data_IF_580475193788
#
_entry.id   IF_580475193788
#
_cell.length_a   1.000
_cell.length_b   1.000
_cell.length_c   1.000
_cell.angle_alpha   90.00
_cell.angle_beta   90.00
_cell.angle_gamma   90.00
#
_symmetry.space_group_name_H-M   'P 1'
#
loop_
_entity.id
_entity.type
_entity.pdbx_description
1 polymer ?
#
# COMPACT_ATOMS: atom_id res chain seq x y z
N UNK A 1 13.93 2.63 31.83
CA UNK A 1 13.30 4.26 30.93
C UNK A 1 14.16 4.84 29.98
N UNK A 2 14.51 4.72 28.81
CA UNK A 2 15.13 5.20 27.90
C UNK A 2 14.92 6.95 27.62
N UNK A 3 15.75 7.66 27.84
CA UNK A 3 16.15 8.79 27.73
C UNK A 3 16.44 8.81 26.07
N UNK A 4 15.36 9.81 25.32
CA UNK A 4 15.60 9.92 24.32
C UNK A 4 16.36 11.40 24.29
N UNK A 5 17.64 11.32 23.59
CA UNK A 5 18.04 12.30 23.01
C UNK A 5 17.61 13.04 21.64
N UNK A 6 17.05 14.57 21.54
CA UNK A 6 17.11 15.10 20.11
C UNK A 6 17.94 15.72 20.04
N UNK A 7 18.79 15.77 19.11
CA UNK A 7 19.94 16.47 18.06
C UNK A 7 18.72 17.44 17.21
N UNK A 8 18.76 18.45 17.99
CA UNK A 8 18.25 19.82 17.16
C UNK A 8 19.18 20.28 16.38
N UNK A 9 19.41 19.87 14.92
CA UNK A 9 20.23 19.92 13.42
C UNK A 9 19.62 21.53 13.78
N UNK A 10 20.85 21.72 13.34
CA UNK A 10 21.70 23.51 13.11
C UNK A 10 20.55 24.33 11.77
N UNK A 11 20.20 25.22 12.27
CA UNK A 11 19.61 26.27 11.29
C UNK A 11 19.81 26.89 10.13
N UNK A 12 20.03 25.50 9.15
CA UNK A 12 20.69 26.51 8.25
C UNK A 12 20.33 27.80 7.59
N UNK A 13 19.61 28.28 7.52
CA UNK A 13 18.69 29.41 7.52
C UNK A 13 19.80 30.84 7.79
N UNK A 14 19.95 30.59 9.35
CA UNK A 14 20.64 31.40 10.22
C UNK A 14 22.05 31.83 9.64
N UNK A 15 22.75 30.51 9.18
CA UNK A 15 24.15 30.70 9.00
C UNK A 15 24.20 30.97 7.35
N UNK A 16 23.43 31.08 6.83
CA UNK A 16 23.61 31.48 5.31
C UNK A 16 23.00 32.63 5.68
N UNK A 17 22.33 33.54 6.56
CA UNK A 17 22.34 34.73 6.81
C UNK A 17 23.30 35.68 7.30
N UNK A 18 24.17 34.92 8.36
CA UNK A 18 25.02 35.42 8.79
C UNK A 18 26.30 35.47 8.05
N UNK A 19 26.40 34.59 7.17
CA UNK A 19 27.54 34.46 6.58
C UNK A 19 27.30 35.52 4.93
N UNK A 20 26.32 35.82 4.96
CA UNK A 20 26.31 36.78 3.53
C UNK A 20 25.69 38.17 4.26
N UNK A 21 25.77 38.54 5.24
CA UNK A 21 25.03 40.04 6.09
C UNK A 21 25.79 40.85 5.55
N UNK A 22 26.66 40.88 5.17
CA UNK A 22 28.06 42.32 4.44
C UNK A 22 27.21 42.30 3.54
N UNK A 23 26.38 41.42 2.23
CA UNK A 23 26.24 41.72 0.98
C UNK A 23 24.73 42.45 1.05
N UNK A 24 23.79 41.37 1.78
CA UNK A 24 22.21 42.00 1.80
C UNK A 24 22.08 43.26 2.85
N UNK A 25 23.20 43.80 3.30
CA UNK A 25 23.21 45.26 4.02
C UNK A 25 23.74 45.98 3.05
N UNK A 26 24.54 46.18 1.59
CA UNK A 26 25.14 46.75 0.33
C UNK A 26 23.68 46.81 -0.23
N UNK A 27 23.41 45.70 -0.88
CA UNK A 27 22.07 45.25 -1.40
C UNK A 27 20.77 46.24 -1.08
N UNK A 28 20.78 46.46 0.10
CA UNK A 28 19.50 47.78 0.96
C UNK A 28 19.74 48.64 0.19
N UNK A 29 21.21 49.22 0.56
CA UNK A 29 21.13 50.70 0.75
C UNK A 29 21.34 51.03 -0.48
N UNK A 30 21.38 50.37 -1.96
CA UNK A 30 21.33 50.24 -3.13
C UNK A 30 20.30 50.85 -3.50
N UNK A 31 18.83 49.62 -3.31
CA UNK A 31 17.33 49.60 -3.32
C UNK A 31 17.21 50.98 -2.67
N UNK A 32 17.49 51.35 -1.46
CA UNK A 32 16.96 52.82 -0.80
C UNK A 32 17.29 53.87 -2.05
N UNK A 33 18.80 54.32 -2.31
CA UNK A 33 19.51 54.91 -3.26
C UNK A 33 18.16 55.16 -4.68
N UNK A 34 17.93 53.76 -5.25
CA UNK A 34 17.20 53.94 -6.14
C UNK A 34 16.21 54.35 -6.18
N UNK A 35 15.20 54.11 -4.90
CA UNK A 35 13.65 54.53 -5.27
C UNK A 35 13.60 55.86 -4.59
N UNK A 36 14.71 56.54 -4.19
CA UNK A 36 14.93 57.77 -3.92
C UNK A 36 15.09 58.64 -5.11
N UNK A 37 16.19 58.01 -6.09
CA UNK A 37 16.05 59.12 -7.45
C UNK A 37 15.03 59.17 -7.83
N UNK A 38 14.15 57.97 -8.00
CA UNK A 38 12.65 57.90 -8.68
C UNK A 38 11.52 58.39 -8.37
N UNK A 39 11.52 58.74 -6.97
CA UNK A 39 10.75 59.49 -6.33
C UNK A 39 10.93 60.91 -6.90
N UNK A 40 12.12 61.76 -6.62
CA UNK A 40 13.05 63.03 -6.91
C UNK A 40 12.39 63.56 -8.48
N UNK A 41 12.46 62.38 -9.11
CA UNK A 41 12.00 62.45 -11.04
C UNK A 41 10.66 62.22 -10.61
N UNK A 42 10.11 61.48 -10.71
CA UNK A 42 8.35 61.49 -10.42
C UNK A 42 7.99 62.91 -9.31
N UNK A 43 8.39 63.29 -8.94
CA UNK A 43 8.19 64.81 -8.63
C UNK A 43 8.21 66.14 -9.29
N UNK A 44 9.67 65.95 -9.58
CA UNK A 44 9.84 67.13 -10.88
C UNK A 44 9.29 66.85 -11.94
N UNK A 45 8.80 65.75 -12.91
CA UNK A 45 7.90 65.39 -13.98
C UNK A 45 6.67 66.01 -13.95
N UNK A 46 5.88 65.81 -12.64
CA UNK A 46 4.57 66.29 -11.84
C UNK A 46 4.65 67.48 -12.02
N UNK A 47 5.44 68.76 -11.11
CA UNK A 47 5.50 69.78 -11.45
C UNK A 47 5.52 70.38 -12.57
N UNK A 48 6.08 70.14 -13.60
CA UNK A 48 6.13 70.47 -14.79
C UNK A 48 4.72 70.51 -15.93
N UNK A 49 4.16 69.17 -15.50
CA UNK A 49 3.13 68.73 -16.17
C UNK A 49 2.25 70.02 -15.32
N UNK A 50 1.63 70.28 -13.99
CA UNK A 50 0.70 71.08 -13.34
C UNK A 50 0.73 72.58 -14.51
N UNK A 51 2.09 72.87 -14.73
CA UNK A 51 2.37 74.39 -15.08
C UNK A 51 2.07 74.31 -16.55
N UNK A 52 1.89 73.46 -17.53
CA UNK A 52 1.53 73.45 -18.64
C UNK A 52 0.05 73.08 -18.95
N UNK A 53 -0.52 72.77 -17.59
CA UNK A 53 -1.89 72.78 -18.05
C UNK A 53 -2.52 74.20 -17.32
N UNK A 54 -1.93 74.79 -16.76
CA UNK A 54 -2.37 76.14 -16.29
C UNK A 54 -2.48 76.99 -17.98
N UNK A 55 -1.42 76.93 -18.28
CA UNK A 55 -1.00 77.84 -19.51
C UNK A 55 -2.17 77.75 -20.44
N UNK A 56 -2.33 76.00 -20.71
CA UNK A 56 -3.17 75.63 -22.12
C UNK A 56 -4.98 76.30 -21.51
N UNK A 57 -5.18 76.10 -20.41
CA UNK A 57 -6.69 76.82 -19.83
C UNK A 57 -6.11 78.17 -20.25
N UNK A 58 -5.59 79.04 -20.03
CA UNK A 58 -5.62 80.17 -19.86
C UNK A 58 -5.53 80.82 -21.38
N UNK A 59 -5.22 79.90 -22.54
CA UNK A 59 -5.13 80.15 -23.95
C UNK A 59 -6.33 79.92 -24.49
N UNK A 60 -7.42 78.85 -23.86
CA UNK A 60 -8.68 78.36 -24.32
C UNK A 60 -9.34 79.19 -23.77
N UNK A 61 -9.60 79.58 -22.37
CA UNK A 61 -10.21 81.29 -22.02
C UNK A 61 -10.12 82.20 -23.04
N UNK A 62 -8.91 82.56 -23.44
CA UNK A 62 -9.35 83.94 -24.42
C UNK A 62 -9.75 83.46 -25.80
N UNK A 63 -9.12 82.62 -26.24
CA UNK A 63 -10.56 81.79 -27.74
C UNK A 63 -11.34 81.73 -27.63
N UNK A 64 -12.03 81.27 -26.66
CA UNK A 64 -13.59 81.09 -26.46
C UNK A 64 -13.81 82.56 -25.77
N UNK A 65 -13.98 83.60 -25.00
CA UNK A 65 -14.21 85.03 -25.56
C UNK A 65 -13.98 85.39 -26.30
N UNK A 66 -13.12 85.43 -26.94
CA UNK A 66 -12.72 85.98 -28.78
C UNK A 66 -14.35 85.28 -29.30
N UNK A 67 -14.40 84.03 -29.62
CA UNK A 67 -15.40 83.52 -30.09
C UNK A 67 -17.03 84.23 -30.16
N UNK A 68 -17.22 84.25 -28.29
CA UNK A 68 -18.33 84.65 -28.30
C UNK A 68 -18.72 86.07 -28.58
N UNK A 69 -17.67 87.24 -28.69
CA UNK A 69 -17.69 88.26 -28.49
C UNK A 69 -17.79 88.72 -31.05
N UNK A 70 -17.32 87.42 -31.46
CA UNK A 70 -17.59 86.99 -33.00
C UNK A 70 -18.97 87.02 -32.70
N UNK A 71 -19.29 85.56 -32.40
CA UNK A 71 -20.55 85.26 -31.86
C UNK A 71 -21.99 86.21 -31.93
N UNK A 72 -21.80 87.09 -30.77
CA UNK A 72 -22.54 88.30 -30.29
C UNK A 72 -22.51 89.35 -31.48
N UNK A 73 -21.47 89.66 -32.37
CA UNK A 73 -21.68 90.39 -33.65
C UNK A 73 -22.14 89.94 -35.15
N UNK A 74 -22.06 88.77 -34.78
CA UNK A 74 -22.95 88.10 -36.17
C UNK A 74 -24.68 88.15 -35.64
N UNK A 75 -25.06 87.79 -34.86
CA UNK A 75 -26.30 88.02 -34.30
C UNK A 75 -27.35 88.82 -34.89
N UNK A 76 -26.76 89.89 -35.52
CA UNK A 76 -27.61 91.11 -35.81
C UNK A 76 -28.12 90.94 -37.48
N UNK A 77 -27.50 90.02 -38.10
CA UNK A 77 -28.36 90.26 -39.61
C UNK A 77 -27.62 89.12 -40.17
N UNK A 78 -28.69 87.81 -40.17
CA UNK A 78 -29.40 87.19 -41.58
C UNK A 78 -30.90 86.23 -41.52
N UNK A 79 -31.31 85.79 -41.77
CA UNK A 79 -32.46 84.99 -41.47
C UNK A 79 -32.20 83.52 -42.09
N UNK A 80 -31.40 83.81 -43.39
CA UNK A 80 -31.19 82.27 -44.13
C UNK A 80 -30.16 82.01 -42.97
N UNK A 81 -29.14 82.73 -42.31
CA UNK A 81 -28.39 81.91 -41.61
C UNK A 81 -28.27 81.36 -40.75
N UNK A 82 -29.36 81.95 -40.09
CA UNK A 82 -30.38 80.96 -38.70
C UNK A 82 -30.60 79.56 -39.15
N UNK A 83 -30.64 79.44 -40.47
CA UNK A 83 -32.34 78.91 -40.68
C UNK A 83 -30.78 77.29 -41.19
N UNK A 84 -29.59 77.70 -41.55
CA UNK A 84 -28.30 77.25 -41.92
C UNK A 84 -27.89 76.48 -40.96
N UNK A 85 -27.63 77.53 -39.93
CA UNK A 85 -26.98 77.34 -38.56
C UNK A 85 -28.12 76.20 -38.05
N UNK A 86 -29.46 75.96 -37.34
CA UNK A 86 -30.57 75.37 -37.36
C UNK A 86 -30.33 74.12 -37.71
N UNK A 87 -29.90 73.93 -39.28
CA UNK A 87 -29.83 72.58 -40.24
C UNK A 87 -28.63 71.97 -39.47
N UNK A 88 -27.49 72.78 -39.46
CA UNK A 88 -26.31 72.30 -38.75
C UNK A 88 -26.20 71.82 -37.41
N UNK A 89 -26.92 73.05 -36.78
CA UNK A 89 -27.17 72.15 -35.32
C UNK A 89 -27.64 70.88 -35.30
N UNK A 90 -29.37 70.55 -36.04
CA UNK A 90 -29.65 69.78 -35.97
C UNK A 90 -29.22 68.16 -36.61
N UNK A 91 -28.03 68.66 -37.31
CA UNK A 91 -27.21 67.68 -38.03
C UNK A 91 -25.87 66.60 -37.29
N UNK A 92 -25.37 68.02 -36.77
CA UNK A 92 -24.68 67.70 -34.94
C UNK A 92 -25.44 66.92 -34.26
N UNK A 93 -26.89 67.17 -33.71
CA UNK A 93 -27.14 66.40 -32.83
C UNK A 93 -27.65 65.12 -33.31
N UNK A 94 -27.83 64.78 -34.37
CA UNK A 94 -28.32 63.65 -35.51
C UNK A 94 -26.80 62.69 -34.86
N UNK A 95 -25.92 63.44 -35.47
CA UNK A 95 -24.65 62.95 -35.54
C UNK A 95 -23.54 62.97 -33.55
N UNK A 96 -24.54 62.86 -32.80
CA UNK A 96 -23.90 63.08 -31.36
C UNK A 96 -24.88 61.67 -31.15
N UNK A 97 -25.72 62.14 -31.64
CA UNK A 97 -27.00 60.64 -30.90
C UNK A 97 -26.44 59.34 -31.43
N UNK A 98 -26.39 59.28 -32.77
CA UNK A 98 -25.58 58.23 -33.47
C UNK A 98 -24.37 57.94 -32.73
N UNK A 99 -23.76 58.69 -32.15
CA UNK A 99 -21.94 58.33 -31.37
C UNK A 99 -22.32 57.65 -30.40
N UNK A 100 -23.57 58.34 -29.58
CA UNK A 100 -23.98 57.80 -28.35
C UNK A 100 -24.42 56.29 -28.18
N UNK A 101 -25.04 56.44 -29.05
CA UNK A 101 -25.68 55.29 -29.47
C UNK A 101 -24.43 53.69 -29.57
N UNK A 102 -23.43 54.18 -30.64
CA UNK A 102 -22.65 53.46 -30.90
C UNK A 102 -21.20 53.01 -29.92
N UNK A 103 -21.28 54.43 -28.91
CA UNK A 103 -20.43 53.81 -28.08
C UNK A 103 -21.16 53.28 -26.51
N UNK A 104 -22.59 53.26 -26.62
CA UNK A 104 -23.29 52.22 -25.56
C UNK A 104 -23.30 50.89 -26.02
N UNK A 105 -23.74 50.76 -27.39
CA UNK A 105 -23.57 49.19 -27.99
C UNK A 105 -21.78 48.94 -28.13
N UNK A 106 -20.78 49.74 -27.87
CA UNK A 106 -19.41 48.97 -27.84
C UNK A 106 -18.88 48.69 -26.46
N UNK A 107 -19.82 49.64 -25.47
CA UNK A 107 -19.69 49.56 -24.25
C UNK A 107 -20.01 48.01 -23.63
N UNK A 108 -21.57 47.83 -23.93
CA UNK A 108 -22.09 46.39 -23.98
C UNK A 108 -20.68 45.26 -24.67
N UNK A 109 -20.77 44.89 -25.97
CA UNK A 109 -20.12 44.48 -26.44
C UNK A 109 -18.65 44.19 -25.82
N UNK A 110 -18.10 45.11 -25.62
CA UNK A 110 -16.95 45.22 -24.53
C UNK A 110 -17.16 44.14 -23.19
N UNK A 111 -18.50 44.40 -22.44
CA UNK A 111 -18.53 43.80 -20.90
C UNK A 111 -18.74 42.83 -21.20
N UNK A 112 -19.52 41.83 -22.30
CA UNK A 112 -19.99 40.83 -22.85
C UNK A 112 -18.51 40.02 -23.10
N UNK A 113 -18.01 40.27 -23.98
CA UNK A 113 -16.32 39.70 -24.24
C UNK A 113 -15.53 40.10 -22.98
N UNK A 114 -15.33 40.99 -22.06
CA UNK A 114 -14.79 40.53 -20.86
C UNK A 114 -15.54 39.43 -20.28
N UNK A 115 -16.41 39.52 -19.86
CA UNK A 115 -17.36 38.21 -19.20
C UNK A 115 -17.09 36.77 -19.76
N UNK A 116 -17.10 36.96 -21.13
CA UNK A 116 -16.76 35.47 -21.79
C UNK A 116 -15.28 35.11 -21.19
N UNK A 117 -14.13 36.01 -21.67
CA UNK A 117 -12.85 36.03 -21.03
C UNK A 117 -12.73 35.61 -20.08
N UNK A 118 -13.22 36.07 -18.86
CA UNK A 118 -13.31 35.37 -17.33
C UNK A 118 -13.44 34.30 -16.81
N UNK A 119 -14.84 34.24 -17.90
CA UNK A 119 -15.40 32.71 -18.36
C UNK A 119 -13.98 31.31 -18.74
N UNK A 120 -13.88 31.87 -19.38
CA UNK A 120 -12.89 31.18 -20.30
C UNK A 120 -11.68 31.15 -19.65
N UNK A 121 -11.25 32.02 -18.75
CA UNK A 121 -9.95 31.70 -17.96
C UNK A 121 -10.29 30.81 -16.95
N UNK A 122 -10.96 30.77 -16.05
CA UNK A 122 -11.96 29.42 -15.34
C UNK A 122 -11.69 28.49 -15.61
N UNK A 123 -12.12 28.06 -17.12
CA UNK A 123 -12.37 26.86 -17.53
C UNK A 123 -11.08 26.40 -17.82
N UNK A 124 -10.12 27.26 -18.31
CA UNK A 124 -8.59 26.77 -18.32
C UNK A 124 -7.85 26.68 -17.25
N UNK A 125 -7.81 27.01 -16.15
CA UNK A 125 -7.48 27.07 -14.63
C UNK A 125 -8.11 25.84 -14.24
N UNK A 126 -9.59 25.76 -14.00
CA UNK A 126 -9.81 23.79 -13.99
C UNK A 126 -9.40 22.87 -14.88
N UNK A 127 -8.99 23.34 -16.11
CA UNK A 127 -8.51 22.44 -17.27
C UNK A 127 -7.27 21.84 -16.88
N UNK A 128 -6.46 22.69 -16.36
CA UNK A 128 -5.12 22.71 -15.94
C UNK A 128 -5.05 21.97 -14.44
N UNK A 129 -5.72 22.05 -13.39
CA UNK A 129 -5.97 21.41 -11.98
C UNK A 129 -6.37 19.97 -12.40
N UNK A 130 -7.14 19.75 -13.34
CA UNK A 130 -7.49 18.46 -14.11
C UNK A 130 -6.23 17.40 -14.63
N UNK A 131 -5.78 18.27 -15.43
CA UNK A 131 -4.73 17.48 -16.06
C UNK A 131 -3.96 16.99 -14.60
N UNK A 132 -3.34 18.25 -13.96
CA UNK A 132 -2.36 17.87 -12.47
C UNK A 132 -3.05 16.41 -12.21
N UNK A 133 -4.05 16.60 -11.51
CA UNK A 133 -4.74 15.52 -10.72
C UNK A 133 -4.42 14.08 -11.40
N UNK A 134 -4.85 14.34 -12.81
CA UNK A 134 -4.73 12.82 -13.74
C UNK A 134 -3.56 12.62 -13.92
N UNK A 135 -2.45 13.16 -14.32
CA UNK A 135 -0.89 13.13 -14.12
C UNK A 135 -0.70 12.62 -12.91
N UNK A 136 -1.00 12.91 -12.09
CA UNK A 136 -0.68 12.27 -10.55
C UNK A 136 -1.42 10.85 -10.28
N UNK A 137 -2.26 10.67 -10.81
CA UNK A 137 -2.90 9.27 -10.94
C UNK A 137 -2.35 8.31 -11.92
N UNK A 138 -1.90 8.90 -13.01
CA UNK A 138 -1.16 8.26 -13.86
C UNK A 138 0.20 7.84 -13.09
N UNK A 139 1.02 8.42 -12.65
CA UNK A 139 2.12 8.56 -11.50
C UNK A 139 1.82 7.04 -11.48
N UNK A 140 0.59 7.14 -10.07
CA UNK A 140 0.80 6.40 -8.90
C UNK A 140 0.22 4.87 -9.90
N UNK A 141 -0.39 4.96 -10.85
CA UNK A 141 -0.75 3.62 -11.74
C UNK A 141 0.82 2.98 -12.42
N UNK A 142 1.01 4.22 -12.85
CA UNK A 142 3.05 3.47 -13.23
C UNK A 142 3.35 2.72 -12.11
N UNK A 143 3.59 3.71 -10.98
CA UNK A 143 4.36 2.88 -9.40
C UNK A 143 3.64 1.30 -9.09
N UNK A 144 2.59 1.40 -9.39
CA UNK A 144 1.83 0.12 -9.05
C UNK A 144 2.20 -0.98 -9.95
N UNK A 145 2.40 -0.75 -11.46
CA UNK A 145 2.50 -1.65 -12.48
C UNK A 145 3.63 -1.57 -12.25
N UNK A 146 4.93 -1.33 -12.08
CA UNK A 146 6.19 -1.72 -11.56
C UNK A 146 6.58 -2.35 -10.27
N UNK A 147 5.69 -2.26 -9.82
CA UNK A 147 5.90 -2.92 -8.25
C UNK A 147 5.09 -4.40 -8.40
N UNK A 148 3.94 -4.59 -9.59
CA UNK A 148 3.46 -5.98 -9.70
C UNK A 148 4.39 -6.73 -10.71
N UNK A 149 4.95 -5.67 -11.58
CA UNK A 149 5.92 -6.83 -12.62
C UNK A 149 7.39 -7.22 -11.50
N UNK A 150 7.37 -6.30 -10.30
CA UNK A 150 8.51 -6.98 -9.47
C UNK A 150 8.33 -8.16 -8.39
N UNK A 151 6.89 -7.89 -8.09
CA UNK A 151 6.35 -8.94 -7.15
C UNK A 151 6.23 -10.56 -8.58
N UNK A 152 6.03 -9.95 -10.05
CA UNK A 152 6.07 -11.35 -10.93
C UNK A 152 7.13 -11.92 -11.13
N UNK A 153 8.50 -11.09 -11.03
CA UNK A 153 9.75 -11.55 -11.41
C UNK A 153 10.53 -12.42 -10.39
N UNK A 154 9.51 -12.17 -8.70
CA UNK A 154 10.07 -12.63 -7.80
C UNK A 154 9.96 -13.96 -7.21
N UNK A 155 8.47 -13.86 -7.86
CA UNK A 155 7.45 -15.01 -7.79
C UNK A 155 7.81 -16.01 -9.15
N UNK A 156 8.18 -15.64 -10.29
CA UNK A 156 8.80 -16.61 -11.30
C UNK A 156 10.11 -17.21 -10.59
N UNK A 157 10.75 -16.57 -9.92
CA UNK A 157 12.23 -17.13 -9.38
C UNK A 157 12.03 -18.03 -8.64
N UNK A 158 11.06 -17.63 -7.66
CA UNK A 158 10.76 -18.46 -6.46
C UNK A 158 10.26 -19.92 -7.22
N UNK A 159 9.35 -19.85 -8.00
CA UNK A 159 8.82 -20.80 -8.83
C UNK A 159 9.94 -21.50 -9.68
N UNK A 160 10.71 -21.22 -10.42
CA UNK A 160 12.12 -22.12 -10.85
C UNK A 160 12.64 -22.80 -9.64
N UNK A 161 13.05 -22.01 -8.81
CA UNK A 161 13.73 -22.66 -7.40
C UNK A 161 13.19 -23.58 -7.02
N UNK A 162 11.90 -23.56 -6.60
CA UNK A 162 10.58 -24.98 -6.06
C UNK A 162 11.17 -25.71 -7.14
N UNK A 163 10.96 -25.65 -8.96
CA UNK A 163 10.69 -26.66 -9.31
C UNK A 163 12.43 -27.47 -9.29
N UNK A 164 13.48 -26.90 -9.52
CA UNK A 164 14.79 -27.43 -9.66
C UNK A 164 14.78 -28.58 -8.27
N UNK A 165 14.49 -27.86 -6.73
CA UNK A 165 14.51 -28.72 -5.69
C UNK A 165 13.33 -30.25 -5.53
N UNK A 166 12.23 -29.80 -6.20
CA UNK A 166 11.53 -30.40 -6.63
C UNK A 166 12.38 -31.86 -7.25
N UNK A 167 12.59 -31.73 -8.56
CA UNK A 167 13.72 -32.16 -9.30
C UNK A 167 14.75 -33.01 -8.89
N UNK A 168 15.41 -32.46 -8.00
CA UNK A 168 16.36 -33.41 -7.28
C UNK A 168 16.19 -33.87 -6.25
N UNK A 169 14.88 -33.89 -5.28
CA UNK A 169 14.39 -34.52 -4.34
C UNK A 169 14.06 -36.06 -5.36
N UNK A 170 13.10 -35.82 -6.60
CA UNK A 170 12.56 -36.96 -7.47
C UNK A 170 13.91 -37.96 -8.27
N UNK A 171 14.99 -36.70 -8.54
CA UNK A 171 16.28 -37.81 -8.21
C UNK A 171 16.78 -38.27 -7.08
N UNK A 172 17.21 -38.06 -5.86
CA UNK A 172 17.03 -38.77 -4.93
C UNK A 172 16.19 -39.89 -4.43
N UNK A 173 14.96 -39.88 -4.93
CA UNK A 173 13.59 -40.69 -4.45
C UNK A 173 14.44 -42.27 -5.23
N UNK A 174 14.66 -41.62 -6.21
CA UNK A 174 14.92 -42.70 -7.68
C UNK A 174 16.18 -43.54 -7.15
N UNK A 175 17.25 -42.88 -6.72
CA UNK A 175 18.22 -43.29 -6.78
C UNK A 175 18.18 -44.39 -5.07
N UNK A 176 17.19 -43.99 -3.89
CA UNK A 176 17.40 -44.64 -2.95
C UNK A 176 16.07 -45.77 -3.30
N UNK A 177 15.22 -45.84 -4.41
CA UNK A 177 14.50 -46.55 -4.72
C UNK A 177 15.29 -47.19 -5.27
N UNK A 178 16.60 -47.69 -6.08
CA UNK A 178 16.95 -48.29 -6.69
C UNK A 178 18.00 -49.42 -5.57
N UNK A 179 19.03 -48.56 -4.67
CA UNK A 179 19.15 -48.31 -3.21
C UNK A 179 18.50 -50.16 -2.38
N UNK A 180 17.20 -49.39 -2.38
CA UNK A 180 15.89 -50.41 -1.36
C UNK A 180 16.39 -52.11 -2.46
N UNK A 181 15.59 -51.92 -3.66
CA UNK A 181 15.91 -52.80 -4.49
C UNK A 181 16.92 -53.72 -4.54
N UNK A 182 18.21 -53.38 -4.18
CA UNK A 182 19.73 -54.11 -4.38
C UNK A 182 19.20 -54.80 -2.75
N UNK A 183 18.36 -54.28 -1.72
CA UNK A 183 18.92 -54.15 -0.24
C UNK A 183 17.87 -55.46 -0.19
N UNK A 184 16.98 -55.10 -0.74
CA UNK A 184 15.49 -56.35 -0.69
C UNK A 184 16.30 -57.67 -1.87
N UNK A 185 16.74 -57.30 -2.84
CA UNK A 185 17.30 -58.57 -3.62
C UNK A 185 18.85 -59.73 -2.34
N UNK A 186 19.31 -58.68 -2.25
CA UNK A 186 20.34 -59.53 -0.70
C UNK A 186 19.89 -59.92 0.34
N UNK A 187 18.82 -59.01 0.89
CA UNK A 187 18.09 -60.17 1.67
C UNK A 187 17.01 -61.52 1.50
N UNK A 188 17.05 -61.46 -0.05
CA UNK A 188 16.27 -62.64 -0.37
C UNK A 188 17.21 -63.66 -0.62
N UNK A 189 18.46 -63.51 -1.23
CA UNK A 189 19.74 -64.51 -1.37
C UNK A 189 19.69 -64.56 0.54
N UNK A 190 19.98 -64.05 1.07
CA UNK A 190 20.55 -64.50 2.95
C UNK A 190 19.73 -64.92 3.18
N UNK A 191 17.95 -65.06 3.29
CA UNK A 191 16.80 -65.58 3.45
C UNK A 191 16.75 -67.21 2.83
N UNK A 192 17.24 -67.13 1.52
CA UNK A 192 17.47 -68.30 0.61
C UNK A 192 18.82 -69.40 1.46
N UNK A 193 20.26 -68.87 1.55
CA UNK A 193 21.26 -69.04 2.15
C UNK A 193 20.58 -69.43 3.75
N UNK A 194 20.13 -68.79 4.56
CA UNK A 194 19.33 -69.03 5.38
C UNK A 194 18.50 -70.38 5.68
N UNK A 195 17.45 -70.91 4.64
CA UNK A 195 16.87 -72.05 4.63
C UNK A 195 17.64 -73.52 4.62
N UNK A 196 18.41 -73.42 5.39
CA UNK A 196 18.44 -75.06 6.14
C UNK A 196 17.89 -74.43 7.45
N UNK A 197 17.14 -75.76 8.02
CA UNK A 197 15.54 -75.74 8.77
C UNK A 197 15.78 -75.21 10.11
N UNK A 198 15.97 -74.24 10.78
CA UNK A 198 15.77 -73.64 11.73
C UNK A 198 13.91 -72.58 11.88
N UNK A 199 13.73 -73.73 12.48
CA UNK A 199 12.22 -73.23 12.88
C UNK A 199 11.59 -72.20 13.49
N UNK A 200 11.12 -71.30 12.45
CA UNK A 200 10.92 -69.93 13.03
C UNK A 200 9.27 -69.97 14.09
N UNK A 201 10.31 -69.89 15.39
CA UNK A 201 9.05 -68.59 16.27
C UNK A 201 7.97 -68.25 15.75
N UNK A 202 6.67 -68.54 16.07
CA UNK A 202 5.34 -67.82 15.34
C UNK A 202 5.69 -66.36 15.96
N UNK A 203 5.22 -65.42 15.03
CA UNK A 203 5.58 -64.40 15.37
C UNK A 203 3.62 -63.81 15.61
N UNK A 204 3.53 -63.84 16.74
CA UNK A 204 2.12 -63.16 16.79
C UNK A 204 1.80 -62.06 15.60
N UNK A 205 0.37 -62.36 14.91
CA UNK A 205 0.03 -61.29 14.75
C UNK A 205 -0.65 -60.15 15.19
N UNK A 206 0.07 -58.87 14.77
CA UNK A 206 -0.48 -57.85 15.12
C UNK A 206 -2.20 -57.92 15.39
N UNK A 207 -2.60 -57.81 16.20
CA UNK A 207 -4.45 -57.30 16.92
C UNK A 207 -4.65 -55.92 15.95
N UNK A 208 -4.51 -56.16 14.49
CA UNK A 208 -5.18 -55.32 13.49
C UNK A 208 -6.78 -55.82 13.69
N UNK A 209 -7.19 -54.85 14.43
CA UNK A 209 -9.08 -55.02 13.66
C UNK A 209 -9.23 -54.61 13.08
N UNK A 210 -10.17 -54.69 11.67
CA UNK A 210 -10.47 -54.66 10.46
C UNK A 210 -10.90 -53.80 10.75
N UNK A 211 -10.57 -52.47 10.30
CA UNK A 211 -11.81 -51.22 10.39
C UNK A 211 -11.68 -50.74 12.18
N UNK A 212 -10.78 -50.31 12.92
CA UNK A 212 -11.53 -49.75 14.54
C UNK A 212 -12.18 -48.38 14.61
N UNK A 213 -13.41 -48.44 15.26
CA UNK A 213 -14.16 -47.75 14.95
C UNK A 213 -14.07 -45.99 15.77
N UNK A 214 -12.17 -46.51 16.38
CA UNK A 214 -11.95 -45.12 16.97
C UNK A 214 -10.22 -45.05 16.47
N UNK A 215 -9.85 -44.50 16.02
CA UNK A 215 -8.38 -44.41 15.37
C UNK A 215 -7.73 -42.77 15.58
N UNK A 216 -6.46 -42.99 15.63
CA UNK A 216 -5.52 -41.87 15.85
C UNK A 216 -5.28 -41.26 14.68
N UNK A 217 -5.58 -39.95 14.42
CA UNK A 217 -5.46 -39.06 13.46
C UNK A 217 -4.39 -38.07 13.69
N UNK A 218 -3.86 -36.63 12.66
CA UNK A 218 -2.56 -35.77 13.45
C UNK A 218 -1.88 -36.11 14.48
N UNK A 219 -1.57 -37.55 14.17
CA UNK A 219 -0.16 -37.44 15.74
C UNK A 219 1.13 -36.62 15.23
N UNK A 220 1.46 -35.91 15.79
CA UNK A 220 2.42 -34.75 15.94
C UNK A 220 3.23 -35.37 17.15
N UNK A 221 4.20 -35.58 16.99
CA UNK A 221 5.70 -36.11 17.80
C UNK A 221 6.74 -34.74 17.56
N UNK A 222 7.38 -34.10 18.79
CA UNK A 222 8.34 -33.18 18.75
C UNK A 222 9.27 -33.56 19.87
N UNK A 223 10.75 -34.14 19.58
CA UNK A 223 11.38 -34.18 20.36
C UNK A 223 12.44 -32.71 20.62
N UNK A 224 13.09 -32.48 21.80
CA UNK A 224 13.89 -31.09 22.08
C UNK A 224 15.17 -31.81 23.36
N UNK A 225 16.08 -32.89 22.81
CA UNK A 225 16.86 -32.85 23.71
C UNK A 225 16.07 -34.72 24.44
N UNK A 226 16.02 -34.51 25.64
CA UNK A 226 15.42 -35.76 26.37
C UNK A 226 14.03 -36.01 26.65
N UNK A 227 13.19 -34.56 25.82
CA UNK A 227 11.95 -34.31 26.55
C UNK A 227 11.11 -34.64 24.67
N UNK A 228 9.89 -35.57 25.38
CA UNK A 228 9.29 -35.33 23.99
C UNK A 228 7.78 -35.00 24.03
N UNK A 229 7.31 -34.25 23.57
CA UNK A 229 5.87 -33.80 23.66
C UNK A 229 5.28 -34.98 22.46
N UNK A 230 3.72 -34.97 22.52
CA UNK A 230 3.19 -35.95 21.74
C UNK A 230 1.53 -35.51 21.59
N UNK A 231 1.28 -35.15 20.66
CA UNK A 231 -0.33 -34.77 20.58
C UNK A 231 -0.92 -35.64 19.29
N UNK A 232 -2.50 -35.81 19.70
CA UNK A 232 -2.72 -36.79 18.82
C UNK A 232 -4.27 -36.16 18.54
N UNK A 233 -5.26 -36.43 17.54
CA UNK A 233 -6.23 -36.33 17.25
C UNK A 233 -7.04 -37.98 17.48
N UNK A 234 -7.48 -38.54 18.76
CA UNK A 234 -8.75 -39.23 19.04
C UNK A 234 -9.52 -39.72 18.04
N UNK A 235 -10.32 -39.92 16.85
CA UNK A 235 -11.25 -39.85 16.31
C UNK A 235 -11.90 -40.92 16.19
N UNK A 236 -13.15 -40.37 16.63
CA UNK A 236 -14.83 -41.77 15.94
C UNK A 236 -15.26 -42.12 14.45
N UNK A 237 -14.61 -42.73 14.22
CA UNK A 237 -15.31 -42.92 12.71
C UNK A 237 -17.24 -43.54 12.99
N UNK A 238 -17.49 -43.62 13.76
CA UNK A 238 -18.65 -44.04 13.93
C UNK A 238 -19.83 -42.50 14.66
N UNK A 239 -21.05 -42.70 13.75
CA UNK A 239 -21.86 -41.78 14.68
C UNK A 239 -22.52 -41.93 15.65
N UNK A 240 -22.21 -42.91 16.13
CA UNK A 240 -22.78 -42.98 17.90
C UNK A 240 -21.96 -42.63 18.89
N UNK A 241 -21.71 -42.21 19.91
CA UNK A 241 -20.90 -41.61 21.21
C UNK A 241 -19.95 -42.86 21.24
N UNK A 242 -18.83 -42.75 21.72
CA UNK A 242 -18.21 -43.59 22.19
C UNK A 242 -17.50 -43.07 23.39
N UNK A 243 -17.47 -44.07 24.26
CA UNK A 243 -16.71 -43.84 25.45
C UNK A 243 -15.43 -45.53 25.91
N UNK A 244 -14.32 -44.44 26.69
CA UNK A 244 -12.91 -45.33 26.77
C UNK A 244 -12.17 -44.91 27.17
N UNK A 245 -10.91 -45.31 27.35
CA UNK A 245 -10.15 -45.11 27.90
C UNK A 245 -8.28 -44.88 26.93
N UNK A 246 -7.56 -44.46 26.71
CA UNK A 246 -6.56 -44.10 25.80
C UNK A 246 -4.99 -43.95 26.67
N UNK A 247 -3.80 -44.76 26.44
CA UNK A 247 -2.57 -44.69 26.71
C UNK A 247 -1.72 -43.42 25.92
N UNK A 248 -0.63 -43.65 26.55
CA UNK A 248 0.55 -42.97 25.93
C UNK A 248 1.99 -43.48 26.28
N UNK A 249 2.43 -44.53 26.12
CA UNK A 249 3.62 -45.48 26.90
C UNK A 249 5.09 -45.13 25.84
N UNK A 250 6.12 -45.03 26.74
CA UNK A 250 7.39 -45.47 26.21
C UNK A 250 7.62 -46.38 26.18
N UNK A 251 8.31 -47.82 24.99
CA UNK A 251 8.55 -49.02 24.97
C UNK A 251 9.60 -48.83 24.05
N UNK A 252 10.99 -49.57 24.54
CA UNK A 252 12.09 -50.30 24.01
C UNK A 252 11.82 -50.97 22.80
N UNK A 253 12.87 -51.16 22.07
CA UNK A 253 11.97 -52.37 20.95
C UNK A 253 12.18 -53.69 21.38
N UNK A 254 12.31 -54.22 22.64
CA UNK A 254 12.29 -55.60 23.23
C UNK A 254 10.99 -55.51 23.83
N UNK A 255 10.29 -54.51 24.29
CA UNK A 255 9.33 -54.15 24.98
C UNK A 255 8.07 -53.95 23.56
N UNK A 256 7.90 -54.07 22.40
CA UNK A 256 7.42 -53.64 22.19
C UNK A 256 6.20 -54.99 21.92
N UNK A 257 7.04 -56.16 22.00
CA UNK A 257 5.98 -57.69 21.77
C UNK A 257 5.03 -58.08 22.96
N UNK A 258 5.59 -57.23 24.00
CA UNK A 258 5.23 -57.43 25.34
C UNK A 258 3.38 -56.88 25.64
N UNK A 259 2.68 -57.47 26.07
CA UNK A 259 1.27 -56.63 26.24
C UNK A 259 1.17 -55.55 27.30
N UNK A 260 0.71 -54.55 27.29
CA UNK A 260 0.59 -53.47 27.94
C UNK A 260 -1.03 -53.53 28.63
N UNK A 261 -1.33 -54.57 29.85
CA UNK A 261 -2.27 -54.44 30.48
C UNK A 261 -2.89 -53.35 30.68
N UNK A 262 -4.47 -52.99 30.72
CA UNK A 262 -5.11 -51.61 31.20
C UNK A 262 -4.97 -52.06 32.35
N UNK A 263 -4.79 -49.93 32.59
CA UNK A 263 -4.39 -49.46 33.77
C UNK A 263 -4.94 -48.04 33.97
N UNK A 264 -5.56 -47.96 34.76
CA UNK A 264 -6.51 -46.66 35.20
C UNK A 264 -5.52 -45.75 35.41
N UNK A 265 -4.75 -45.64 36.47
CA UNK A 265 -3.74 -44.88 36.31
C UNK A 265 -2.80 -44.09 35.41
N UNK A 266 -2.67 -45.01 34.86
CA UNK A 266 -1.76 -44.34 33.29
C UNK A 266 -2.36 -43.99 31.79
N UNK A 267 -3.99 -44.14 32.14
CA UNK A 267 -4.75 -43.85 30.65
C UNK A 267 -5.77 -42.51 31.21
N UNK A 268 -5.86 -42.18 29.79
CA UNK A 268 -7.00 -40.63 30.10
C UNK A 268 -8.72 -41.31 29.60
N UNK A 269 -9.35 -41.18 30.44
CA UNK A 269 -10.83 -41.29 29.70
C UNK A 269 -10.80 -40.06 28.65
N UNK A 270 -11.80 -41.05 28.05
CA UNK A 270 -12.63 -40.42 26.71
C UNK A 270 -13.88 -40.51 26.55
N UNK A 271 -14.89 -39.56 26.02
CA UNK A 271 -16.24 -39.63 25.53
C UNK A 271 -16.20 -38.93 24.39
N UNK A 272 -16.24 -39.39 23.35
CA UNK A 272 -16.51 -38.79 21.74
C UNK A 272 -17.55 -38.94 20.73
N UNK A 273 -18.05 -38.03 20.38
CA UNK A 273 -18.48 -37.89 19.16
C UNK A 273 -18.28 -37.93 17.84
N UNK A 274 -17.06 -36.78 17.87
CA UNK A 274 -16.57 -36.66 16.61
C UNK A 274 -15.03 -36.88 16.58
N UNK A 275 -14.20 -36.16 17.65
CA UNK A 275 -12.65 -35.86 18.16
C UNK A 275 -12.17 -35.67 19.40
N UNK A 276 -11.27 -35.79 19.69
CA UNK A 276 -10.60 -35.57 20.75
C UNK A 276 -9.30 -35.21 20.89
N UNK A 277 -8.52 -34.43 21.21
CA UNK A 277 -7.35 -33.78 21.45
C UNK A 277 -6.59 -34.38 22.29
N UNK A 278 -5.65 -35.69 21.90
CA UNK A 278 -5.15 -36.13 23.57
C UNK A 278 -3.49 -35.35 23.46
N UNK A 279 -2.91 -35.16 24.39
CA UNK A 279 -1.80 -34.58 24.55
C UNK A 279 -1.08 -35.35 26.02
N UNK A 280 0.71 -35.37 25.88
CA UNK A 280 1.11 -35.70 26.89
C UNK A 280 2.91 -35.26 26.51
N UNK A 281 3.49 -35.00 27.68
CA UNK A 281 4.74 -34.77 27.49
C UNK A 281 5.30 -35.85 28.90
N UNK A 282 6.44 -36.13 27.21
CA UNK A 282 7.95 -37.22 28.59
C UNK A 282 9.17 -36.33 28.50
N UNK A 283 9.49 -36.46 30.03
CA UNK A 283 10.83 -36.36 30.33
C UNK A 283 11.69 -37.16 30.30
N UNK A 284 13.34 -37.29 30.43
CA UNK A 284 13.83 -38.51 30.53
C UNK A 284 13.94 -39.66 29.57
N UNK A 285 13.89 -39.58 28.07
CA UNK A 285 13.65 -39.61 27.28
C UNK A 285 14.60 -40.88 26.26
N UNK A 286 14.65 -42.01 26.91
CA UNK A 286 16.45 -42.63 26.24
C UNK A 286 16.36 -42.56 24.59
N UNK A 287 17.04 -42.54 23.84
CA UNK A 287 17.45 -42.96 22.66
C UNK A 287 16.86 -44.24 22.13
N UNK A 288 16.71 -44.43 20.97
CA UNK A 288 15.75 -45.89 20.55
C UNK A 288 14.31 -46.34 20.96
N UNK A 289 13.43 -45.22 21.81
CA UNK A 289 12.71 -45.47 22.25
C UNK A 289 11.33 -45.47 21.42
N UNK A 290 10.20 -46.21 21.35
CA UNK A 290 9.14 -45.73 20.70
C UNK A 290 8.12 -45.49 21.84
N UNK A 291 7.27 -44.16 21.00
CA UNK A 291 6.09 -43.97 21.55
C UNK A 291 4.89 -44.96 21.49
N UNK A 292 4.47 -45.83 22.35
CA UNK A 292 2.76 -46.73 21.89
C UNK A 292 1.80 -45.91 22.23
N UNK A 293 1.23 -46.15 21.43
CA UNK A 293 -0.37 -45.41 21.43
C UNK A 293 -1.43 -46.77 21.74
N UNK A 294 -2.13 -46.94 23.01
CA UNK A 294 -3.19 -47.74 23.30
C UNK A 294 -4.47 -47.40 23.27
N UNK A 295 -5.55 -47.99 22.59
CA UNK A 295 -6.94 -47.10 23.21
C UNK A 295 -7.52 -48.61 23.75
N UNK A 296 -8.62 -48.56 24.67
CA UNK A 296 -9.32 -48.99 25.35
C UNK A 296 -10.42 -49.01 25.11
N UNK A 297 -11.40 -49.83 24.85
CA UNK A 297 -13.20 -49.49 24.89
C UNK A 297 -14.07 -49.73 26.05
N UNK A 298 -15.41 -49.17 26.06
CA UNK A 298 -15.72 -49.22 27.81
C UNK A 298 -15.70 -50.58 28.21
N UNK A 299 -15.40 -51.47 27.24
CA UNK A 299 -15.25 -53.20 28.30
C UNK A 299 -13.78 -52.91 28.52
N UNK A 300 -12.56 -52.44 28.40
CA UNK A 300 -11.49 -52.32 28.64
C UNK A 300 -10.66 -53.49 27.84
N UNK A 301 -11.52 -53.27 26.29
CA UNK A 301 -10.79 -54.21 25.66
C UNK A 301 -9.83 -53.37 24.45
N UNK A 302 -8.68 -54.47 24.18
CA UNK A 302 -7.69 -53.19 23.37
C UNK A 302 -8.25 -53.06 22.13
N UNK A 303 -8.65 -52.20 21.20
CA UNK A 303 -8.67 -51.58 20.47
C UNK A 303 -8.07 -50.78 19.46
N UNK A 304 -7.35 -50.52 20.06
CA UNK A 304 -6.13 -49.76 18.95
C UNK A 304 -4.42 -50.54 19.66
N UNK A 305 -3.27 -50.14 18.86
CA UNK A 305 -1.93 -50.35 19.60
C UNK A 305 -1.29 -50.05 18.55
N UNK A 306 -0.39 -48.90 18.33
CA UNK A 306 0.00 -49.16 17.60
C UNK A 306 1.35 -48.03 17.99
N UNK A 307 2.74 -48.40 17.76
CA UNK A 307 4.21 -47.98 18.32
C UNK A 307 4.77 -47.34 17.11
N UNK A 308 4.79 -45.82 17.56
CA UNK A 308 5.36 -44.98 16.90
C UNK A 308 7.34 -44.89 17.06
N UNK A 309 7.92 -44.64 16.15
CA UNK A 309 9.48 -44.09 16.61
C UNK A 309 9.79 -42.37 16.61
N UNK A 310 10.55 -42.18 17.72
CA UNK A 310 10.95 -41.01 17.82
C UNK A 310 11.64 -40.70 16.86
N UNK A 311 11.90 -39.60 15.79
CA UNK A 311 12.54 -38.96 15.12
C UNK A 311 13.05 -38.02 15.81
N UNK A 312 14.63 -37.82 16.61
CA UNK A 312 15.42 -36.91 16.85
C UNK A 312 16.00 -35.49 15.94
#
# INVERSE_FOLDING_TARGET
MEHNFFVVGENRVLAFLLNNIKYILWFLIIIIAALSGVIAFLHYTGIQNQEQFKLQIDQEKTRSNSLISKLKKSSQQDSEWEQQILSQSSKQKKLKEQQESLIDRQGKELSEIKSILDQREQVVQQFQLEKTSTQIQINNLQLKVRSLQQQLLSAQASLTESKTETENVQTKISELETVISKVEQQNKKIKQKASSPVTAVKKRKPLIIDDPTITVEKLKITAKGTRVSVSYNLTNKSKKLQRGRTGMHLSSKKNLENEIQFRRQTSIPYKIKRYRVISRKFTKVKPGTFIRILIWNEKKELIFDEAHPIKR
#
